data_IF_561295498983
#
_entry.id   IF_561295498983
#
_cell.length_a   1.000
_cell.length_b   1.000
_cell.length_c   1.000
_cell.angle_alpha   90.00
_cell.angle_beta   90.00
_cell.angle_gamma   90.00
#
_symmetry.space_group_name_H-M   'P 1'
#
loop_
_entity.id
_entity.type
_entity.pdbx_description
1 polymer ?
#
# COMPACT_ATOMS: atom_id res chain seq x y z
N UNK A 1 19.03 -59.63 -25.29
CA UNK A 1 19.32 -58.27 -24.48
C UNK A 1 18.30 -57.18 -25.16
N UNK A 2 18.18 -56.97 -26.50
CA UNK A 2 17.28 -55.53 -26.39
C UNK A 2 15.42 -56.01 -26.13
N UNK A 3 15.35 -57.18 -26.41
CA UNK A 3 13.74 -57.20 -26.24
C UNK A 3 13.29 -57.33 -24.41
N UNK A 4 14.43 -57.60 -23.53
CA UNK A 4 14.15 -57.63 -21.96
C UNK A 4 14.30 -56.34 -21.22
N UNK A 5 15.05 -55.50 -21.65
CA UNK A 5 14.76 -53.75 -21.69
C UNK A 5 14.29 -53.62 -22.20
N UNK A 6 13.22 -53.12 -23.06
CA UNK A 6 11.36 -52.75 -23.47
C UNK A 6 10.68 -53.33 -22.44
N UNK A 7 10.65 -54.03 -22.14
CA UNK A 7 9.57 -55.10 -21.32
C UNK A 7 9.66 -54.51 -19.83
N UNK A 8 10.85 -54.18 -19.45
CA UNK A 8 11.10 -53.22 -17.92
C UNK A 8 10.66 -51.98 -18.15
N UNK A 9 10.99 -50.96 -19.29
CA UNK A 9 10.36 -49.58 -19.49
C UNK A 9 8.48 -49.58 -19.31
N UNK A 10 8.11 -50.24 -20.19
CA UNK A 10 6.47 -50.12 -20.08
C UNK A 10 6.16 -50.71 -18.58
N UNK A 11 6.84 -51.89 -17.78
CA UNK A 11 6.13 -52.18 -16.81
C UNK A 11 6.27 -50.73 -15.33
N UNK A 12 7.57 -50.25 -15.51
CA UNK A 12 7.86 -48.62 -15.17
C UNK A 12 6.83 -47.40 -15.28
N UNK A 13 6.26 -47.77 -16.43
CA UNK A 13 5.27 -46.38 -16.58
C UNK A 13 3.71 -47.18 -16.17
N UNK A 14 3.51 -47.90 -15.74
CA UNK A 14 2.48 -48.56 -15.91
C UNK A 14 2.00 -48.42 -14.05
N UNK A 15 2.93 -48.34 -13.09
CA UNK A 15 2.60 -48.28 -11.71
C UNK A 15 3.02 -46.55 -11.34
N UNK A 16 3.02 -45.77 -12.26
CA UNK A 16 2.81 -44.53 -11.82
C UNK A 16 1.21 -43.37 -11.74
N UNK A 17 0.72 -44.77 -12.60
CA UNK A 17 -1.02 -45.14 -12.91
C UNK A 17 -2.25 -44.82 -11.83
N UNK A 18 -1.40 -45.75 -10.96
CA UNK A 18 -2.02 -46.72 -9.55
C UNK A 18 -1.95 -45.20 -8.20
N UNK A 19 -0.60 -44.22 -8.14
CA UNK A 19 -0.37 -43.42 -7.17
C UNK A 19 -1.57 -42.53 -7.04
N UNK A 20 -2.68 -41.99 -8.12
CA UNK A 20 -3.28 -41.49 -7.85
C UNK A 20 -4.76 -41.60 -6.95
N UNK A 21 -4.72 -40.80 -5.47
CA UNK A 21 -5.60 -41.15 -4.58
C UNK A 21 -7.04 -40.43 -5.05
N UNK A 22 -7.64 -41.84 -4.81
CA UNK A 22 -9.41 -42.15 -5.41
C UNK A 22 -10.01 -40.63 -4.55
N UNK A 23 -10.29 -39.86 -5.53
CA UNK A 23 -10.64 -39.02 -4.37
C UNK A 23 -12.44 -39.35 -3.71
N UNK A 24 -12.36 -39.19 -2.71
CA UNK A 24 -13.70 -39.46 -1.52
C UNK A 24 -14.13 -38.09 -1.66
N UNK A 25 -15.47 -38.18 -2.39
CA UNK A 25 -16.62 -37.63 -2.79
C UNK A 25 -17.41 -37.30 -1.59
N UNK A 26 -17.47 -38.49 -0.41
CA UNK A 26 -18.14 -38.05 1.03
C UNK A 26 -16.88 -37.03 1.74
N UNK A 27 -15.99 -36.50 1.50
CA UNK A 27 -15.30 -35.89 2.49
C UNK A 27 -15.16 -34.74 1.61
N UNK A 28 -15.33 -35.03 0.06
CA UNK A 28 -15.78 -33.18 -0.84
C UNK A 28 -17.04 -32.54 -0.41
N UNK A 29 -17.81 -33.50 -0.08
CA UNK A 29 -19.26 -32.74 0.35
C UNK A 29 -19.38 -32.69 2.13
N UNK A 30 -18.64 -32.99 2.39
CA UNK A 30 -18.67 -32.23 4.24
C UNK A 30 -18.02 -30.91 3.96
N UNK A 31 -16.49 -30.56 3.34
CA UNK A 31 -15.98 -29.30 3.00
C UNK A 31 -17.14 -28.72 2.31
N UNK A 32 -17.38 -29.01 1.43
CA UNK A 32 -18.27 -28.38 0.84
C UNK A 32 -19.90 -28.31 1.55
N UNK A 33 -20.19 -28.40 2.60
CA UNK A 33 -20.65 -28.07 3.44
C UNK A 33 -20.21 -27.08 4.68
N UNK A 34 -19.00 -27.14 4.77
CA UNK A 34 -18.35 -26.43 5.74
C UNK A 34 -18.11 -24.98 4.96
N UNK A 35 -17.69 -24.72 3.64
CA UNK A 35 -17.27 -23.98 3.11
C UNK A 35 -18.70 -22.90 3.05
N UNK A 36 -19.91 -23.58 2.52
CA UNK A 36 -21.23 -23.27 1.81
C UNK A 36 -22.28 -22.94 3.11
N UNK A 37 -22.56 -23.63 4.00
CA UNK A 37 -23.66 -23.61 4.97
C UNK A 37 -23.11 -23.25 6.11
N UNK A 38 -22.04 -23.71 6.66
CA UNK A 38 -20.93 -23.80 8.15
C UNK A 38 -20.26 -22.49 8.18
N UNK A 39 -19.68 -21.58 7.64
CA UNK A 39 -18.94 -20.60 6.66
C UNK A 39 -18.55 -20.03 8.25
N UNK A 40 -17.60 -19.78 8.35
CA UNK A 40 -16.60 -18.75 9.71
C UNK A 40 -16.02 -17.78 8.67
N UNK A 41 -15.85 -17.60 7.82
CA UNK A 41 -15.39 -16.59 6.70
C UNK A 41 -15.70 -15.28 7.42
N UNK A 42 -16.79 -15.12 7.79
CA UNK A 42 -17.57 -13.28 9.03
C UNK A 42 -16.19 -12.75 10.43
N UNK A 43 -16.27 -14.35 10.63
CA UNK A 43 -15.84 -14.34 11.96
C UNK A 43 -13.95 -14.34 12.01
N UNK A 44 -14.03 -15.09 10.57
CA UNK A 44 -11.69 -15.05 10.20
C UNK A 44 -12.18 -13.96 10.70
N UNK A 45 -12.81 -12.69 9.20
CA UNK A 45 -12.48 -12.02 8.49
C UNK A 45 -12.42 -10.78 10.04
N UNK A 46 -13.36 -10.80 10.32
CA UNK A 46 -13.21 -9.93 11.74
C UNK A 46 -12.13 -9.89 12.99
N UNK A 47 -11.91 -11.27 12.89
CA UNK A 47 -10.44 -11.07 13.80
C UNK A 47 -9.00 -10.68 12.98
N UNK A 48 -8.98 -11.06 11.70
CA UNK A 48 -8.10 -10.45 11.00
C UNK A 48 -8.34 -8.75 10.56
N UNK A 49 -8.93 -8.64 10.27
CA UNK A 49 -9.17 -6.80 9.74
C UNK A 49 -9.64 -5.94 10.81
N UNK A 50 -10.20 -6.61 11.80
CA UNK A 50 -11.04 -5.11 12.76
C UNK A 50 -9.92 -5.31 14.28
N UNK A 51 -9.95 -6.71 14.93
CA UNK A 51 -9.33 -6.97 15.94
C UNK A 51 -7.43 -6.39 16.29
N UNK A 52 -7.32 -7.33 14.97
CA UNK A 52 -5.54 -7.29 14.82
C UNK A 52 -5.41 -5.75 13.84
N UNK A 53 -6.09 -5.16 13.83
CA UNK A 53 -5.73 -3.89 13.28
C UNK A 53 -5.17 -3.48 11.89
N UNK A 54 -4.09 -2.70 11.39
CA UNK A 54 -3.42 -2.74 10.03
C UNK A 54 -2.41 -3.40 10.79
N UNK A 55 -2.18 -4.28 9.19
CA UNK A 55 -0.86 -4.91 9.24
C UNK A 55 0.02 -5.26 8.39
N UNK A 56 0.74 -3.97 8.72
CA UNK A 56 2.02 -3.69 7.69
C UNK A 56 2.90 -4.57 8.09
N UNK A 57 4.05 -4.56 7.06
CA UNK A 57 5.50 -5.82 7.13
C UNK A 57 6.13 -5.54 8.42
N UNK A 58 6.15 -6.62 9.32
CA UNK A 58 6.78 -5.92 10.63
C UNK A 58 6.53 -5.03 11.72
N UNK A 59 5.26 -5.06 11.87
CA UNK A 59 4.06 -4.29 12.31
C UNK A 59 3.86 -4.94 13.97
N UNK A 60 3.61 -4.07 15.18
CA UNK A 60 2.89 -4.73 16.26
C UNK A 60 1.19 -5.03 15.58
N UNK A 61 0.76 -4.84 14.68
CA UNK A 61 -0.81 -5.39 14.10
C UNK A 61 -0.18 -6.83 13.49
N UNK A 62 0.86 -6.81 12.46
CA UNK A 62 1.12 -8.19 12.04
C UNK A 62 1.17 -8.88 12.71
N UNK A 63 2.33 -8.65 13.68
CA UNK A 63 2.57 -10.07 14.45
C UNK A 63 1.25 -10.54 15.77
N UNK A 64 0.15 -9.83 16.05
CA UNK A 64 -1.12 -9.60 16.56
C UNK A 64 -2.04 -10.89 16.19
N UNK A 65 -1.88 -10.64 14.35
CA UNK A 65 -2.39 -11.43 13.36
C UNK A 65 -2.48 -12.62 13.35
N UNK A 66 -0.72 -13.10 13.43
CA UNK A 66 0.33 -13.79 13.13
C UNK A 66 -0.14 -15.07 14.33
N UNK A 67 -0.14 -14.28 15.80
CA UNK A 67 -0.21 -15.00 17.23
C UNK A 67 -1.76 -15.65 17.29
N UNK A 68 -2.69 -14.55 16.45
CA UNK A 68 -3.88 -15.23 16.27
C UNK A 68 -4.18 -16.41 15.31
N UNK A 69 -3.22 -16.44 14.43
CA UNK A 69 -2.89 -17.16 13.14
C UNK A 69 -2.88 -18.40 13.89
N UNK A 70 -1.91 -18.61 14.58
CA UNK A 70 -0.88 -19.68 15.38
C UNK A 70 -2.18 -20.61 16.26
N UNK A 71 -2.98 -20.09 17.29
CA UNK A 71 -3.86 -20.12 18.21
C UNK A 71 -5.21 -20.68 17.00
N UNK A 72 -5.38 -20.18 16.29
CA UNK A 72 -6.74 -20.69 15.85
C UNK A 72 -6.13 -21.95 15.30
N UNK A 73 -5.02 -22.08 14.40
CA UNK A 73 -4.91 -23.30 13.49
C UNK A 73 -4.75 -24.54 14.68
N UNK A 74 -4.04 -24.32 15.26
CA UNK A 74 -3.74 -25.11 16.81
C UNK A 74 -5.22 -25.28 17.47
N UNK A 75 -6.34 -24.46 17.77
CA UNK A 75 -7.79 -24.94 18.20
C UNK A 75 -8.36 -25.68 17.21
N UNK A 76 -8.61 -25.52 16.14
CA UNK A 76 -8.48 -26.54 14.67
C UNK A 76 -7.99 -27.73 14.38
N UNK A 77 -7.52 -28.07 15.75
CA UNK A 77 -6.49 -29.44 15.73
C UNK A 77 -5.03 -29.77 14.64
N UNK A 78 -5.21 -28.70 14.28
CA UNK A 78 -3.74 -28.78 13.02
C UNK A 78 -2.20 -29.13 14.00
N UNK A 79 -1.27 -29.64 13.42
CA UNK A 79 -0.12 -30.25 14.15
C UNK A 79 0.67 -29.46 13.02
N UNK A 80 2.32 -28.91 14.10
CA UNK A 80 3.23 -28.45 13.61
C UNK A 80 3.10 -26.92 13.36
N UNK A 81 2.18 -26.30 14.11
CA UNK A 81 1.87 -24.84 14.21
C UNK A 81 2.55 -24.23 14.61
N UNK A 82 3.73 -23.26 13.77
CA UNK A 82 4.81 -22.05 14.45
C UNK A 82 5.01 -21.52 12.99
N UNK A 83 5.39 -20.02 13.52
CA UNK A 83 5.85 -19.05 12.70
C UNK A 83 7.12 -19.29 12.39
N UNK A 84 7.29 -19.25 11.20
CA UNK A 84 8.76 -19.59 10.17
C UNK A 84 9.24 -17.85 10.10
N UNK A 85 10.03 -17.43 10.30
CA UNK A 85 11.21 -16.30 9.53
C UNK A 85 11.78 -16.40 8.12
N UNK A 86 11.08 -15.67 7.58
CA UNK A 86 11.93 -15.17 6.19
C UNK A 86 12.93 -14.54 5.69
N UNK A 87 13.62 -14.03 6.71
CA UNK A 87 14.80 -13.83 6.74
C UNK A 87 14.71 -12.26 7.55
N UNK A 88 15.84 -11.36 7.58
CA UNK A 88 15.74 -9.86 8.06
C UNK A 88 14.70 -8.64 7.80
N UNK A 89 13.61 -8.16 7.67
CA UNK A 89 13.14 -7.53 7.02
C UNK A 89 13.47 -6.37 7.20
N UNK A 90 13.43 -5.58 8.40
CA UNK A 90 14.09 -3.69 8.57
C UNK A 90 13.30 -3.60 9.85
N UNK A 91 13.09 -1.87 9.74
CA UNK A 91 12.00 -1.45 11.25
C UNK A 91 10.42 -1.97 10.92
N UNK A 92 10.41 -2.50 12.13
CA UNK A 92 8.67 -2.14 12.12
C UNK A 92 8.26 -0.90 12.51
N UNK A 93 7.01 -0.35 12.08
CA UNK A 93 5.79 0.36 12.06
C UNK A 93 5.05 0.85 12.21
N UNK A 94 4.20 1.74 12.92
CA UNK A 94 2.78 2.03 13.09
C UNK A 94 2.21 3.52 13.74
N UNK A 95 1.02 3.65 13.32
CA UNK A 95 0.39 4.96 13.74
C UNK A 95 0.15 5.00 15.24
N UNK A 96 0.74 5.45 16.02
CA UNK A 96 0.25 5.65 17.55
C UNK A 96 -0.69 6.51 17.36
N UNK A 97 -0.48 7.67 16.96
CA UNK A 97 -0.86 9.55 16.99
C UNK A 97 -0.62 9.84 15.76
N UNK A 98 -1.73 10.60 15.45
CA UNK A 98 -1.91 11.56 14.50
C UNK A 98 -2.67 12.81 14.92
N UNK A 99 -2.41 13.82 14.79
CA UNK A 99 -3.44 15.21 14.65
C UNK A 99 -2.81 16.57 13.75
N UNK A 100 -3.67 16.46 12.43
CA UNK A 100 -3.00 18.04 11.99
C UNK A 100 -3.97 18.84 11.65
N UNK A 101 -4.41 19.93 11.55
CA UNK A 101 -5.58 21.40 11.31
C UNK A 101 -4.76 22.26 10.93
N UNK A 102 -5.02 23.23 10.01
CA UNK A 102 -4.83 24.63 9.76
C UNK A 102 -5.22 25.51 10.99
N UNK A 103 -5.14 26.68 11.18
CA UNK A 103 -5.59 27.36 11.98
C UNK A 103 -5.98 28.76 11.80
N UNK A 104 -5.17 28.85 10.53
CA UNK A 104 -5.79 30.07 9.30
C UNK A 104 -5.85 29.49 7.65
N UNK A 105 -6.78 30.44 6.99
CA UNK A 105 -7.86 31.55 7.90
C UNK A 105 -8.59 31.31 8.51
N UNK A 106 -9.01 30.19 8.89
CA UNK A 106 -9.68 29.52 10.08
C UNK A 106 -9.46 28.41 10.65
N UNK A 107 -9.86 27.42 11.30
CA UNK A 107 -9.80 26.23 11.87
C UNK A 107 -10.67 25.41 10.92
N UNK A 108 -9.69 24.08 10.22
CA UNK A 108 -9.88 23.08 9.34
C UNK A 108 -8.99 22.01 9.94
N UNK A 109 -10.04 20.92 10.29
CA UNK A 109 -9.21 19.65 10.47
C UNK A 109 -8.87 19.02 9.07
N UNK A 110 -7.58 18.43 9.05
CA UNK A 110 -6.96 17.59 7.73
C UNK A 110 -7.02 16.56 7.82
N UNK A 111 -7.91 15.81 6.44
CA UNK A 111 -7.71 14.28 6.34
C UNK A 111 -6.72 14.04 5.81
N UNK A 112 -5.54 13.29 6.82
CA UNK A 112 -4.57 12.58 6.24
C UNK A 112 -3.96 11.91 6.76
N UNK A 113 -2.85 10.90 6.39
CA UNK A 113 -2.32 9.77 7.38
C UNK A 113 -0.57 10.05 7.51
N UNK A 114 0.20 9.83 8.63
CA UNK A 114 1.36 9.77 8.14
C UNK A 114 2.27 8.44 8.02
N UNK A 115 3.11 8.99 6.53
CA UNK A 115 4.15 7.96 5.43
C UNK A 115 4.50 6.47 6.22
N UNK A 116 4.16 5.90 5.22
CA UNK A 116 5.00 4.04 6.33
C UNK A 116 6.39 4.58 6.22
N UNK A 117 7.05 4.26 7.28
CA UNK A 117 8.70 4.35 7.99
C UNK A 117 9.09 5.84 8.38
N UNK A 118 8.51 6.27 8.33
CA UNK A 118 8.72 7.85 8.22
C UNK A 118 8.55 8.50 9.76
N UNK A 119 9.86 9.27 10.16
CA UNK A 119 10.10 8.90 11.36
C UNK A 119 8.53 10.24 11.82
N UNK A 120 7.91 10.32 13.60
CA UNK A 120 7.45 11.11 13.60
C UNK A 120 7.80 12.30 14.15
N UNK A 121 7.14 13.62 14.45
CA UNK A 121 7.37 15.26 15.02
C UNK A 121 8.02 14.83 16.55
N UNK A 122 8.86 15.29 16.95
CA UNK A 122 9.54 15.93 18.06
C UNK A 122 8.75 16.69 19.14
N UNK A 123 7.25 16.34 19.21
CA UNK A 123 5.93 16.99 19.29
C UNK A 123 5.80 17.75 18.71
N UNK A 124 4.14 19.04 18.70
CA UNK A 124 3.15 19.33 18.13
C UNK A 124 4.53 20.36 17.97
N UNK A 125 4.15 20.49 15.68
CA UNK A 125 4.60 21.20 15.02
C UNK A 125 2.98 22.28 15.37
N UNK A 126 3.91 24.06 15.04
CA UNK A 126 2.91 24.96 14.77
C UNK A 126 3.80 25.98 13.75
N UNK A 127 3.35 26.03 12.48
CA UNK A 127 4.30 26.66 11.32
C UNK A 127 3.32 27.05 10.71
N UNK A 128 3.37 28.09 9.68
CA UNK A 128 3.26 28.41 8.32
C UNK A 128 3.59 27.54 7.75
N UNK A 129 2.85 27.39 6.88
CA UNK A 129 2.94 26.23 5.06
C UNK A 129 3.59 27.11 4.62
N UNK A 130 4.96 26.36 3.85
CA UNK A 130 5.84 27.08 2.59
C UNK A 130 5.65 26.02 1.31
N UNK A 131 5.19 27.25 0.45
CA UNK A 131 4.61 26.68 -0.69
C UNK A 131 5.96 26.67 -1.64
N UNK A 132 6.72 25.04 -1.51
CA UNK A 132 7.98 25.41 -2.73
C UNK A 132 7.38 25.11 -4.33
N UNK A 133 7.87 26.55 -4.73
CA UNK A 133 7.60 26.14 -6.32
C UNK A 133 9.08 26.03 -6.87
N UNK A 134 9.25 24.82 -6.95
CA UNK A 134 10.51 23.99 -7.49
C UNK A 134 10.10 22.53 -8.32
N UNK A 135 10.71 22.17 -9.49
CA UNK A 135 10.64 21.13 -10.14
C UNK A 135 11.95 20.47 -10.52
N UNK A 136 13.18 21.56 -9.86
CA UNK A 136 14.52 20.66 -9.92
C UNK A 136 15.33 20.92 -8.25
N UNK A 137 16.10 20.87 -8.73
CA UNK A 137 17.17 20.58 -7.25
C UNK A 137 17.67 21.85 -6.80
N UNK A 138 17.61 22.40 -8.49
CA UNK A 138 18.29 24.27 -8.53
C UNK A 138 17.37 25.31 -7.88
N UNK A 139 15.94 25.16 -8.28
CA UNK A 139 14.63 25.93 -8.21
C UNK A 139 14.80 26.00 -6.62
N UNK A 140 14.93 24.93 -5.76
CA UNK A 140 15.25 24.20 -4.58
C UNK A 140 16.35 25.56 -3.43
N UNK A 141 17.45 25.28 -4.47
CA UNK A 141 18.04 26.50 -3.69
C UNK A 141 18.06 28.03 -3.37
N UNK A 142 16.47 28.31 -3.85
CA UNK A 142 16.10 29.80 -3.33
C UNK A 142 15.66 30.06 -1.95
N UNK A 143 15.04 28.50 -1.23
CA UNK A 143 14.71 28.44 -0.07
C UNK A 143 16.10 27.67 1.13
N UNK A 144 17.18 27.38 0.11
CA UNK A 144 18.10 27.12 1.33
C UNK A 144 17.86 28.29 2.61
N UNK A 145 18.36 27.72 3.68
CA UNK A 145 18.37 28.57 5.27
C UNK A 145 16.85 29.17 5.60
N UNK A 146 16.27 28.55 5.18
CA UNK A 146 14.37 29.43 5.23
C UNK A 146 13.71 28.32 5.81
N UNK A 147 13.86 27.24 5.22
CA UNK A 147 12.86 25.72 5.83
C UNK A 147 12.87 25.33 7.19
N UNK A 148 13.66 25.57 8.07
CA UNK A 148 14.06 24.82 9.29
C UNK A 148 13.16 24.82 10.16
N UNK A 149 12.58 23.66 11.00
CA UNK A 149 11.13 23.62 11.61
C UNK A 149 9.83 23.81 10.67
N UNK A 150 9.43 24.36 9.40
CA UNK A 150 8.35 24.59 8.97
C UNK A 150 7.68 23.85 8.23
N UNK A 151 6.94 23.58 7.93
CA UNK A 151 5.92 22.81 7.24
C UNK A 151 5.95 23.12 5.76
N UNK A 152 6.10 21.91 4.89
CA UNK A 152 6.63 22.38 3.40
C UNK A 152 5.47 21.58 2.20
N UNK A 153 5.57 22.13 1.18
CA UNK A 153 4.46 21.40 0.24
C UNK A 153 4.70 22.14 -1.11
N UNK A 154 4.59 20.81 -2.14
CA UNK A 154 5.05 21.50 -3.31
C UNK A 154 3.87 21.85 -4.10
N UNK A 155 4.09 23.03 -4.89
CA UNK A 155 3.56 23.71 -6.36
C UNK A 155 3.32 22.65 -7.11
N UNK A 156 2.96 21.30 -7.19
CA UNK A 156 3.28 20.24 -8.26
C UNK A 156 1.65 20.82 -9.17
N UNK A 157 2.46 21.34 -10.43
CA UNK A 157 1.77 21.62 -11.72
C UNK A 157 1.28 20.30 -12.68
N UNK A 158 1.73 19.07 -11.83
CA UNK A 158 1.07 18.04 -12.54
C UNK A 158 0.14 17.33 -11.79
N UNK A 159 -0.74 17.70 -11.13
CA UNK A 159 -2.10 17.71 -9.50
C UNK A 159 -2.97 17.70 -10.83
N UNK A 160 -3.75 16.47 -11.22
CA UNK A 160 -4.97 16.34 -11.77
C UNK A 160 -5.96 17.07 -11.07
N UNK A 161 -6.78 18.24 -11.46
CA UNK A 161 -8.06 18.55 -10.93
C UNK A 161 -8.85 17.41 -10.69
N UNK A 162 -9.41 17.49 -9.10
CA UNK A 162 -10.48 16.52 -9.01
C UNK A 162 -11.23 16.47 -9.79
N UNK A 163 -12.03 15.20 -10.54
CA UNK A 163 -12.89 14.88 -11.33
C UNK A 163 -14.23 14.37 -10.38
N UNK A 164 -15.48 15.27 -10.82
CA UNK A 164 -16.33 14.54 -9.95
C UNK A 164 -16.72 13.60 -11.22
N UNK A 165 -17.33 12.01 -10.25
CA UNK A 165 -17.80 11.15 -10.76
C UNK A 165 -19.22 11.15 -10.50
N UNK A 166 -19.68 10.86 -11.60
CA UNK A 166 -21.48 10.91 -11.61
C UNK A 166 -21.70 9.64 -11.89
N UNK A 167 -21.19 8.04 -11.50
CA UNK A 167 -21.23 7.30 -11.73
C UNK A 167 -21.77 6.68 -10.21
N UNK A 168 -22.58 5.62 -9.77
CA UNK A 168 -22.92 5.35 -9.04
C UNK A 168 -21.52 4.81 -8.36
N UNK A 169 -21.06 4.63 -7.16
CA UNK A 169 -20.16 4.06 -6.40
C UNK A 169 -20.28 2.57 -5.91
N UNK A 170 -21.60 2.24 -6.00
CA UNK A 170 -22.44 0.67 -5.98
C UNK A 170 -22.86 0.88 -6.96
N UNK A 171 -22.82 -0.68 -7.69
CA UNK A 171 -24.03 -1.16 -8.50
C UNK A 171 -23.92 -2.52 -8.67
N UNK A 172 -25.63 -2.48 -7.94
CA UNK A 172 -26.00 -4.34 -8.07
C UNK A 172 -26.28 -4.84 -9.53
N UNK A 173 -25.18 -5.55 -10.04
CA UNK A 173 -25.50 -6.42 -11.20
C UNK A 173 -26.69 -7.26 -11.12
N UNK A 174 -27.12 -7.01 -12.51
CA UNK A 174 -28.78 -7.97 -12.77
C UNK A 174 -27.87 -9.49 -12.92
N UNK A 175 -29.11 -10.29 -12.71
CA UNK A 175 -28.48 -11.52 -12.91
C UNK A 175 -28.19 -12.11 -14.17
N UNK A 176 -28.29 -11.31 -15.52
CA UNK A 176 -27.78 -11.37 -16.59
C UNK A 176 -26.41 -10.89 -17.13
N UNK A 177 -25.85 -10.52 -16.09
CA UNK A 177 -24.87 -10.02 -16.01
C UNK A 177 -23.65 -10.39 -15.25
N UNK A 178 -23.95 -11.03 -13.87
CA UNK A 178 -23.89 -11.98 -13.23
C UNK A 178 -23.36 -13.78 -13.98
N UNK A 179 -24.56 -13.92 -14.41
CA UNK A 179 -24.33 -15.01 -15.62
C UNK A 179 -23.26 -14.86 -16.46
N UNK A 180 -23.09 -13.67 -17.42
CA UNK A 180 -22.37 -13.13 -17.98
C UNK A 180 -20.28 -13.41 -17.65
N UNK A 181 -20.69 -12.82 -16.24
CA UNK A 181 -19.41 -12.72 -15.64
C UNK A 181 -19.04 -14.47 -14.76
N UNK A 182 -19.73 -15.29 -15.04
CA UNK A 182 -19.65 -16.65 -14.21
C UNK A 182 -19.18 -17.22 -15.51
N UNK A 183 -19.64 -17.21 -16.92
CA UNK A 183 -19.07 -17.70 -18.12
C UNK A 183 -18.00 -16.91 -18.73
N UNK A 184 -17.55 -15.64 -18.37
CA UNK A 184 -15.69 -15.27 -18.84
C UNK A 184 -14.93 -16.49 -18.74
N UNK A 185 -14.26 -16.92 -20.37
CA UNK A 185 -13.31 -17.40 -19.96
C UNK A 185 -12.02 -16.83 -19.87
N UNK A 186 -10.89 -17.59 -19.26
CA UNK A 186 -9.23 -16.95 -19.13
C UNK A 186 -9.03 -15.74 -20.41
N UNK A 187 -9.01 -14.63 -20.32
CA UNK A 187 -8.53 -13.63 -21.13
C UNK A 187 -7.24 -14.07 -21.68
N UNK A 188 -7.10 -14.36 -23.33
CA UNK A 188 -6.28 -14.85 -23.61
C UNK A 188 -5.02 -13.58 -23.61
N UNK A 189 -3.67 -13.96 -23.11
CA UNK A 189 -2.82 -13.02 -22.94
C UNK A 189 -3.00 -11.49 -23.55
N UNK A 190 -2.81 -10.50 -22.77
CA UNK A 190 -3.20 -9.12 -23.31
C UNK A 190 -1.84 -9.07 -24.27
N UNK A 191 -1.68 -8.52 -25.59
CA UNK A 191 -1.12 -7.96 -26.21
C UNK A 191 0.10 -7.18 -25.73
N UNK A 192 1.33 -8.07 -25.30
CA UNK A 192 2.78 -7.50 -25.41
C UNK A 192 2.62 -5.77 -25.26
N UNK A 193 2.28 -5.07 -24.58
CA UNK A 193 2.34 -3.38 -24.93
C UNK A 193 3.66 -3.26 -25.34
N UNK A 194 3.88 -2.26 -26.48
CA UNK A 194 4.69 -2.53 -27.57
C UNK A 194 5.72 -1.62 -26.45
N UNK A 195 7.23 -2.35 -26.49
CA UNK A 195 7.82 -1.86 -25.47
C UNK A 195 8.50 -0.12 -26.03
N UNK A 196 7.85 0.35 -24.94
CA UNK A 196 7.20 1.85 -25.11
C UNK A 196 9.45 2.76 -25.02
N UNK A 197 9.20 3.33 -25.94
CA UNK A 197 10.55 4.15 -25.84
C UNK A 197 11.35 4.07 -24.75
N UNK A 198 12.76 3.69 -25.10
CA UNK A 198 13.65 3.75 -24.24
C UNK A 198 14.07 5.50 -23.27
N UNK A 199 13.22 6.27 -23.82
CA UNK A 199 13.05 7.48 -22.93
C UNK A 199 12.37 7.64 -21.64
N UNK A 200 11.36 6.34 -21.63
CA UNK A 200 10.29 6.66 -20.04
C UNK A 200 11.02 6.17 -18.97
N UNK A 201 12.11 4.95 -19.48
CA UNK A 201 13.11 4.52 -18.25
C UNK A 201 13.48 5.55 -17.73
N UNK A 202 14.69 6.20 -18.79
CA UNK A 202 15.30 7.36 -18.89
C UNK A 202 14.71 8.84 -17.65
N UNK A 203 13.20 9.18 -18.45
CA UNK A 203 12.57 9.76 -17.52
C UNK A 203 12.01 9.29 -16.68
N UNK A 204 12.13 8.18 -15.78
CA UNK A 204 11.35 7.37 -14.78
C UNK A 204 12.93 7.81 -13.73
N UNK A 205 14.18 7.02 -14.02
CA UNK A 205 15.43 7.71 -13.55
C UNK A 205 15.41 8.92 -13.12
N UNK A 206 15.12 9.57 -14.27
CA UNK A 206 15.81 11.44 -13.77
C UNK A 206 14.57 12.16 -12.89
N UNK A 207 13.71 10.89 -12.93
CA UNK A 207 12.73 11.92 -11.90
C UNK A 207 13.10 11.34 -10.84
N UNK A 208 13.19 10.50 -10.14
CA UNK A 208 13.55 9.75 -8.85
C UNK A 208 14.93 10.34 -8.81
N UNK A 209 15.70 10.16 -9.24
CA UNK A 209 16.84 10.97 -8.83
C UNK A 209 16.84 12.77 -8.52
N UNK A 210 15.93 13.37 -8.95
CA UNK A 210 15.31 15.00 -8.66
C UNK A 210 14.91 14.61 -7.16
N UNK A 211 13.39 13.69 -7.41
CA UNK A 211 12.93 13.49 -5.92
C UNK A 211 14.12 13.07 -5.00
N UNK A 212 15.27 12.05 -5.04
CA UNK A 212 16.12 11.75 -4.01
C UNK A 212 16.81 13.14 -3.06
N UNK A 213 17.24 13.90 -4.50
CA UNK A 213 17.94 14.93 -4.11
C UNK A 213 16.99 16.21 -3.49
N UNK A 214 15.89 16.46 -3.80
CA UNK A 214 14.62 17.49 -3.08
C UNK A 214 14.91 16.47 -1.41
N UNK A 215 14.40 15.41 -1.40
CA UNK A 215 13.98 14.95 -0.37
C UNK A 215 15.42 15.19 0.70
N UNK A 216 17.11 14.63 -0.32
CA UNK A 216 18.17 14.72 0.57
C UNK A 216 18.47 16.55 1.68
N UNK A 217 17.88 17.48 0.40
CA UNK A 217 17.77 18.67 0.80
C UNK A 217 16.99 19.36 2.14
N UNK A 218 15.69 18.83 1.66
CA UNK A 218 14.65 19.30 2.89
C UNK A 218 14.98 18.39 3.87
N UNK A 219 15.79 17.34 3.92
CA UNK A 219 16.07 17.13 5.46
C UNK A 219 17.58 17.53 6.27
N UNK A 220 18.34 18.33 5.12
CA UNK A 220 19.95 19.14 5.28
C UNK A 220 18.77 20.34 6.41
N UNK A 221 17.66 20.87 5.39
CA UNK A 221 17.33 21.98 6.24
C UNK A 221 16.41 22.02 7.50
N UNK A 222 16.26 20.75 7.96
CA UNK A 222 15.48 20.17 9.05
C UNK A 222 14.24 20.77 8.75
N UNK A 223 13.55 20.71 7.76
CA UNK A 223 12.03 20.76 7.77
C UNK A 223 10.96 20.05 8.80
N UNK A 224 10.33 20.66 9.38
CA UNK A 224 9.36 20.57 9.88
C UNK A 224 8.78 19.05 10.39
N UNK A 225 7.55 19.50 8.83
CA UNK A 225 7.22 18.12 8.18
C UNK A 225 6.86 18.18 7.02
N UNK A 226 6.45 17.54 5.83
CA UNK A 226 6.01 17.37 4.68
C UNK A 226 5.09 17.20 4.52
N UNK A 227 4.25 18.37 3.71
CA UNK A 227 2.97 17.07 2.58
C UNK A 227 2.93 17.14 1.71
N UNK A 228 2.30 15.84 1.46
CA UNK A 228 2.52 15.19 0.26
C UNK A 228 0.78 15.08 -0.56
N UNK A 229 0.49 15.45 -1.54
CA UNK A 229 -0.84 14.83 -2.16
C UNK A 229 -0.79 13.56 -2.17
N UNK A 230 -2.03 12.92 -1.44
CA UNK A 230 -2.45 11.68 -1.82
C UNK A 230 -3.51 11.60 -2.98
N UNK A 231 -3.44 10.30 -3.69
CA UNK A 231 -4.28 10.27 -4.75
C UNK A 231 -5.96 9.85 -3.81
N UNK A 232 -6.90 10.04 -4.64
CA UNK A 232 -8.28 9.61 -3.50
C UNK A 232 -9.15 10.96 -4.38
N UNK A 233 -10.85 10.90 -3.78
CA UNK A 233 -11.67 11.73 -3.75
C UNK A 233 -12.34 11.78 -2.59
N UNK A 234 -13.71 12.42 -2.36
CA UNK A 234 -14.61 12.98 -1.28
C UNK A 234 -14.16 11.94 0.20
N UNK A 235 -13.19 12.71 0.41
CA UNK A 235 -12.68 12.36 1.63
C UNK A 235 -11.96 11.14 1.88
N UNK A 236 -11.47 10.19 0.99
CA UNK A 236 -10.92 8.88 0.88
C UNK A 236 -9.79 9.19 0.07
N UNK A 237 -8.26 8.51 0.58
CA UNK A 237 -7.52 9.09 0.36
C UNK A 237 -6.35 7.58 -0.03
N UNK A 238 -5.23 7.37 -0.66
CA UNK A 238 -4.66 5.93 -0.53
C UNK A 238 -3.06 6.77 -0.06
N UNK A 239 -2.31 6.07 1.37
CA UNK A 239 -1.57 6.35 1.38
C UNK A 239 -0.48 4.87 1.37
N UNK A 240 1.09 6.06 0.53
CA UNK A 240 2.10 4.89 0.84
C UNK A 240 3.15 4.92 1.43
N UNK A 241 4.37 4.16 1.17
CA UNK A 241 5.85 3.90 2.12
C UNK A 241 6.43 5.80 1.49
N UNK A 242 6.58 5.98 2.48
CA UNK A 242 7.44 7.56 2.87
C UNK A 242 8.93 7.50 2.97
N UNK A 243 9.54 6.20 3.38
CA UNK A 243 10.39 5.57 3.68
C UNK A 243 11.06 4.10 3.59
N UNK A 244 12.51 4.17 3.44
CA UNK A 244 12.87 2.75 3.65
C UNK A 244 12.79 2.29 4.87
N UNK A 245 12.38 1.05 4.57
CA UNK A 245 12.32 0.10 6.07
C UNK A 245 13.69 -0.60 6.51
N UNK A 246 14.96 -0.26 5.39
CA UNK A 246 15.86 -1.11 6.05
C UNK A 246 16.49 -0.73 7.05
N UNK A 247 17.70 -1.46 7.62
CA UNK A 247 17.91 -0.70 9.23
C UNK A 247 18.84 0.09 8.73
N UNK A 248 19.98 0.26 7.80
CA UNK A 248 21.00 1.15 7.43
C UNK A 248 19.87 2.14 6.40
N UNK A 249 18.80 2.46 6.44
CA UNK A 249 18.28 3.56 5.72
C UNK A 249 19.00 5.01 6.46
N UNK A 250 18.95 5.69 5.21
CA UNK A 250 19.11 7.25 5.76
C UNK A 250 18.10 7.80 6.42
N UNK A 251 17.87 8.63 7.16
CA UNK A 251 16.87 9.29 7.56
C UNK A 251 16.37 10.13 6.40
N UNK A 252 14.76 10.18 7.29
CA UNK A 252 14.18 11.29 6.15
C UNK A 252 13.54 12.20 7.06
N UNK A 253 13.03 12.98 6.82
CA UNK A 253 11.74 13.77 7.66
C UNK A 253 10.40 13.98 7.39
N UNK A 254 9.83 14.13 8.84
CA UNK A 254 8.06 13.36 8.96
C UNK A 254 7.92 13.36 7.90
N UNK A 255 6.89 13.04 6.84
CA UNK A 255 5.91 13.10 5.84
C UNK A 255 4.43 12.66 6.30
N UNK A 256 3.73 13.34 5.74
CA UNK A 256 2.00 13.67 5.98
C UNK A 256 1.29 13.64 4.52
N UNK A 257 0.50 12.29 4.07
CA UNK A 257 0.03 12.08 2.90
C UNK A 257 -1.28 12.67 3.37
N UNK A 258 -1.58 13.43 2.13
CA UNK A 258 -3.16 14.69 2.70
C UNK A 258 -3.71 14.47 1.42
N UNK A 259 -5.34 14.10 2.23
CA UNK A 259 -6.20 14.25 0.92
C UNK A 259 -6.24 15.47 0.04
N UNK A 260 -6.60 14.78 -0.93
CA UNK A 260 -6.88 15.46 -2.49
C UNK A 260 -7.11 16.99 -2.34
N UNK A 261 -8.42 17.01 -1.75
CA UNK A 261 -9.24 18.11 -0.89
C UNK A 261 -8.51 19.06 -0.48
N UNK A 262 -8.39 18.24 0.62
CA UNK A 262 -7.41 18.77 1.97
C UNK A 262 -6.14 20.10 0.97
N UNK A 263 -5.39 18.81 0.81
CA UNK A 263 -4.18 19.86 0.04
C UNK A 263 -4.51 20.49 -0.81
N UNK A 264 -5.60 20.46 -2.18
CA UNK A 264 -5.58 21.59 -2.95
C UNK A 264 -6.35 22.95 -2.68
N UNK A 265 -6.96 22.59 -1.23
CA UNK A 265 -7.77 23.71 -0.23
C UNK A 265 -6.26 24.70 0.10
N UNK A 266 -5.23 24.08 0.49
CA UNK A 266 -4.40 24.60 1.17
C UNK A 266 -3.33 25.87 0.15
N UNK A 267 -3.29 24.49 -1.10
CA UNK A 267 -2.30 25.15 -2.17
C UNK A 267 -3.15 26.17 -3.03
N UNK A 268 -4.31 26.55 -3.09
CA UNK A 268 -5.34 27.69 -3.22
C UNK A 268 -5.64 29.00 -2.40
N UNK A 269 -5.21 28.76 -1.05
CA UNK A 269 -4.76 29.52 -0.16
C UNK A 269 -3.76 30.47 -0.20
N UNK A 270 -2.47 29.28 -0.44
CA UNK A 270 -1.20 29.59 -0.65
C UNK A 270 -0.77 30.73 -1.90
N UNK A 271 -0.93 29.67 -2.71
CA UNK A 271 -1.39 30.76 -4.45
C UNK A 271 -1.77 32.06 -4.35
N UNK A 272 -3.24 31.78 -3.30
CA UNK A 272 -3.91 33.53 -3.28
C UNK A 272 -3.20 34.13 -2.22
N UNK A 273 -1.79 33.87 -1.72
CA UNK A 273 -1.19 34.78 -1.08
C UNK A 273 -1.51 35.17 0.63
N UNK A 274 -2.99 33.88 1.01
CA UNK A 274 -3.19 33.62 2.12
C UNK A 274 -2.10 32.90 2.98
N UNK A 275 -1.79 32.91 4.40
CA UNK A 275 -1.26 32.16 5.11
C UNK A 275 -2.31 30.82 5.44
N UNK A 276 -1.38 30.08 5.71
CA UNK A 276 -2.15 28.81 6.56
C UNK A 276 -1.19 28.18 7.35
#
# INVERSE_FOLDING_TARGET
MKKLTLTALTLGFALTGFAQEKVDMAIVQKIRKEGLENSKVMDIAFQITDVAGPRLSNSPGLKRAQDWAVKQFTEWGLKNVHLESWGKFGKGWQIDKFYAATTLPFYHAIIASPKAWTPGTNGPIKSEVILIKADTVTDLAKYKGKLAGKIVMFDQTTLQPLQNTYKPDAVRHTDSVLTKMEQATAQTQRPQRPAGNNNMMAQMLKMRETRAAMTAMLLEEKVGLILTYARGSYGTFFTSNGASYALDAKPVSPELEVSSEDYLHILRLLRAGKPV
#
